data_IF_817647254112
#
_entry.id   IF_817647254112
#
_cell.length_a   1.000
_cell.length_b   1.000
_cell.length_c   1.000
_cell.angle_alpha   90.00
_cell.angle_beta   90.00
_cell.angle_gamma   90.00
#
_symmetry.space_group_name_H-M   'P 1'
#
loop_
_entity.id
_entity.type
_entity.pdbx_description
1 polymer ?
#
# COMPACT_ATOMS: atom_id res chain seq x y z
N UNK A 1 -4.28 -12.98 -3.97
CA UNK A 1 -4.65 -12.59 -2.67
C UNK A 1 -5.47 -11.74 -2.48
N UNK A 2 -5.91 -11.83 -1.62
CA UNK A 2 -6.48 -10.42 -0.82
C UNK A 2 -5.83 -10.17 0.59
N UNK A 3 -6.05 -8.83 1.26
CA UNK A 3 -6.54 -8.67 2.63
C UNK A 3 -7.42 -9.42 3.18
N UNK A 4 -7.48 -9.89 4.22
CA UNK A 4 -8.24 -10.74 5.08
C UNK A 4 -8.73 -10.81 6.18
N UNK A 5 -7.77 -10.00 6.86
CA UNK A 5 -7.87 -9.60 8.38
C UNK A 5 -6.96 -8.71 8.41
N UNK A 6 -7.39 -7.50 9.30
CA UNK A 6 -6.55 -6.10 9.29
C UNK A 6 -6.73 -6.65 11.50
N UNK A 7 -5.61 -6.22 11.83
CA UNK A 7 -5.46 -5.68 13.89
C UNK A 7 -4.83 -4.89 13.74
N UNK A 8 -5.34 -3.95 14.83
CA UNK A 8 -4.62 -2.37 15.28
C UNK A 8 -4.28 -2.45 16.86
N UNK A 9 -3.24 -2.12 17.51
CA UNK A 9 -3.13 -2.04 18.50
C UNK A 9 -2.75 -0.81 18.86
N UNK A 10 -3.18 0.31 19.58
CA UNK A 10 -2.77 1.46 20.12
C UNK A 10 -2.69 2.00 18.68
N UNK A 11 -3.20 1.96 17.56
CA UNK A 11 -3.18 3.21 16.83
C UNK A 11 -4.72 3.90 16.30
N UNK A 12 -4.14 5.08 16.81
CA UNK A 12 -5.37 6.57 16.77
C UNK A 12 -6.27 6.47 17.67
N UNK A 13 -7.30 5.80 17.19
CA UNK A 13 -8.81 6.05 18.47
C UNK A 13 -8.82 4.20 18.72
N UNK A 14 -8.40 3.36 17.92
CA UNK A 14 -8.51 2.02 18.48
C UNK A 14 -6.98 2.00 19.40
N UNK A 15 -7.15 1.92 20.77
CA UNK A 15 -6.38 1.66 21.35
C UNK A 15 -6.79 1.22 22.63
N UNK A 16 -6.23 0.86 23.88
CA UNK A 16 -6.78 0.13 25.09
C UNK A 16 -5.01 0.76 26.10
N UNK A 17 -5.59 0.53 27.41
CA UNK A 17 -4.39 1.54 28.81
C UNK A 17 -3.28 0.42 28.61
N UNK A 18 -3.68 -1.28 28.46
CA UNK A 18 -2.02 -2.07 28.27
C UNK A 18 -1.90 -2.80 26.64
N UNK A 19 -0.93 -2.99 26.40
CA UNK A 19 -0.44 -3.24 25.27
C UNK A 19 -0.06 -5.09 25.10
N UNK A 20 -1.40 -5.82 24.94
CA UNK A 20 -1.41 -7.20 24.96
C UNK A 20 -1.23 -7.81 23.43
N UNK A 21 -0.10 -8.07 23.05
CA UNK A 21 -0.37 -8.54 21.65
C UNK A 21 -1.22 -9.91 21.23
N UNK A 22 -1.75 -10.63 21.80
CA UNK A 22 -2.91 -11.77 21.66
C UNK A 22 -4.24 -10.77 21.75
N UNK A 23 -4.45 -9.50 22.28
CA UNK A 23 -5.97 -8.93 22.26
C UNK A 23 -5.54 -7.18 21.56
N UNK A 24 -6.03 -7.41 20.13
CA UNK A 24 -6.12 -6.51 19.63
C UNK A 24 -6.94 -5.55 20.12
N UNK A 25 -7.01 -4.15 19.48
CA UNK A 25 -8.09 -3.30 20.09
C UNK A 25 -9.15 -3.30 18.49
N UNK A 26 -8.46 -3.76 17.54
CA UNK A 26 -9.33 -4.09 16.46
C UNK A 26 -9.03 -5.47 15.80
N UNK A 27 -10.25 -6.37 15.82
CA UNK A 27 -9.76 -7.03 14.54
C UNK A 27 -10.61 -7.33 13.62
N UNK A 28 -10.04 -7.13 12.72
CA UNK A 28 -11.39 -6.44 11.37
C UNK A 28 -10.85 -7.95 9.88
N UNK A 29 -12.48 -9.01 9.96
CA UNK A 29 -12.22 -9.21 8.85
C UNK A 29 -12.61 -8.82 7.07
N UNK A 30 -11.76 -8.95 6.11
CA UNK A 30 -12.19 -8.60 4.75
C UNK A 30 -12.52 -9.37 4.02
N UNK A 31 -13.67 -9.59 3.09
CA UNK A 31 -13.69 -10.44 1.96
C UNK A 31 -13.25 -10.50 0.71
N UNK A 32 -12.72 -11.45 0.15
CA UNK A 32 -11.88 -11.55 -0.95
C UNK A 32 -11.98 -10.17 -1.94
N UNK A 33 -13.33 -9.81 -2.44
CA UNK A 33 -13.71 -8.82 -3.35
C UNK A 33 -13.90 -7.41 -3.05
N UNK A 34 -15.53 -7.23 -2.46
CA UNK A 34 -15.94 -5.84 -2.33
C UNK A 34 -16.13 -5.68 -0.46
N UNK A 35 -15.28 -4.93 0.25
CA UNK A 35 -15.59 -4.26 1.22
C UNK A 35 -16.24 -3.16 1.25
N UNK A 36 -17.29 -2.42 2.21
CA UNK A 36 -17.62 -1.09 2.01
C UNK A 36 -17.98 -1.09 3.37
N UNK A 37 -17.10 0.45 4.31
CA UNK A 37 -16.73 0.47 5.60
C UNK A 37 -17.78 1.53 5.66
N UNK A 38 -19.19 1.27 6.51
CA UNK A 38 -19.95 2.58 6.76
C UNK A 38 -20.13 2.49 8.49
N UNK A 39 -20.41 3.97 8.25
CA UNK A 39 -20.75 4.17 9.87
C UNK A 39 -20.38 6.11 10.28
N UNK A 40 -20.54 6.43 11.38
CA UNK A 40 -20.60 7.58 11.42
C UNK A 40 -19.41 8.31 11.20
N UNK A 41 -19.31 10.12 10.98
CA UNK A 41 -18.16 10.79 10.87
C UNK A 41 -17.00 10.29 12.21
N UNK A 42 -15.77 10.12 11.81
CA UNK A 42 -14.60 9.96 13.23
C UNK A 42 -15.29 8.81 14.04
N UNK A 43 -15.97 7.52 13.10
CA UNK A 43 -16.16 6.39 13.41
C UNK A 43 -14.52 5.52 13.49
N UNK A 44 -13.62 6.35 12.62
CA UNK A 44 -12.52 5.29 12.92
C UNK A 44 -12.35 4.66 11.07
N UNK A 45 -12.89 4.66 10.10
CA UNK A 45 -13.01 4.48 8.79
C UNK A 45 -11.71 4.97 8.33
N UNK A 46 -11.15 5.86 8.22
CA UNK A 46 -10.16 6.94 7.91
C UNK A 46 -9.09 6.24 8.41
N UNK A 47 -8.97 5.86 10.17
CA UNK A 47 -7.54 5.12 10.56
C UNK A 47 -7.41 3.56 9.85
N UNK A 48 -9.10 2.85 9.48
CA UNK A 48 -8.34 1.51 8.99
C UNK A 48 -7.58 1.50 7.70
N UNK A 49 -7.99 2.41 6.70
CA UNK A 49 -7.71 2.91 5.61
C UNK A 49 -6.00 3.52 5.73
N UNK A 50 -5.84 4.40 6.18
CA UNK A 50 -4.65 4.72 7.00
C UNK A 50 -3.53 3.53 6.96
N UNK A 51 -4.24 3.00 8.09
CA UNK A 51 -3.58 1.85 8.77
C UNK A 51 -2.63 0.57 7.51
N UNK A 52 -3.87 0.40 6.72
CA UNK A 52 -3.15 -0.61 5.58
C UNK A 52 -2.31 0.08 4.72
N UNK A 53 -2.56 1.14 4.17
CA UNK A 53 -1.86 2.56 3.62
C UNK A 53 -0.35 2.14 4.34
N UNK A 54 0.02 2.64 5.33
CA UNK A 54 1.10 2.47 6.23
C UNK A 54 1.72 1.12 5.89
N UNK A 55 1.50 0.41 5.96
CA UNK A 55 2.58 -1.28 6.18
C UNK A 55 2.71 -1.21 4.46
N UNK A 56 0.76 -1.64 3.42
CA UNK A 56 1.69 -2.00 2.36
C UNK A 56 2.06 -0.41 1.02
N UNK A 57 2.36 0.85 1.51
CA UNK A 57 2.56 2.00 1.22
C UNK A 57 1.52 1.51 -0.61
N UNK A 58 1.71 2.81 -1.11
CA UNK A 58 1.30 2.79 -2.12
C UNK A 58 2.11 3.21 -3.93
N UNK A 59 1.34 2.90 -4.67
CA UNK A 59 2.05 3.13 -6.24
C UNK A 59 2.17 4.44 -6.19
N UNK A 60 1.25 5.64 -5.70
CA UNK A 60 1.51 7.10 -5.92
C UNK A 60 2.45 7.16 -4.66
N UNK A 61 2.78 8.42 -5.07
CA UNK A 61 4.09 9.26 -4.44
C UNK A 61 3.14 10.13 -2.99
N UNK A 62 2.61 9.55 -2.42
CA UNK A 62 1.84 10.05 -1.04
C UNK A 62 3.01 9.96 -0.25
N UNK A 63 3.21 10.93 0.76
CA UNK A 63 3.79 11.02 2.07
C UNK A 63 2.97 10.27 3.34
N UNK A 64 3.40 9.03 3.44
CA UNK A 64 3.01 8.27 4.47
C UNK A 64 4.18 8.04 5.30
N UNK A 65 4.14 9.05 6.42
CA UNK A 65 4.90 8.54 7.98
C UNK A 65 4.12 8.59 8.87
N UNK A 66 4.92 8.08 9.51
CA UNK A 66 4.20 8.43 11.27
C UNK A 66 4.48 9.20 11.91
N UNK A 67 3.03 9.51 12.52
CA UNK A 67 3.45 10.90 13.60
C UNK A 67 2.76 10.74 14.71
N UNK A 68 3.10 11.83 15.81
CA UNK A 68 2.54 11.23 17.21
C UNK A 68 0.66 10.92 17.10
N UNK A 69 0.08 11.29 15.98
CA UNK A 69 -1.42 11.54 16.03
C UNK A 69 -2.06 10.13 15.77
N UNK A 70 -0.49 9.43 15.17
CA UNK A 70 -0.44 7.79 14.80
C UNK A 70 -1.23 6.68 16.18
N UNK A 71 -0.34 7.36 17.63
CA UNK A 71 -0.71 6.63 18.87
C UNK A 71 -1.57 7.16 18.72
N UNK A 72 -1.97 6.01 19.97
CA UNK A 72 -3.65 6.31 20.93
C UNK A 72 -3.30 6.79 21.77
N UNK A 73 -3.76 8.01 22.45
CA UNK A 73 -3.32 9.28 23.37
C UNK A 73 -1.97 9.26 23.51
N UNK A 74 -1.53 8.60 24.77
CA UNK A 74 0.05 8.85 25.80
C UNK A 74 0.81 7.68 25.23
N UNK A 75 0.09 6.34 24.96
CA UNK A 75 0.80 5.22 24.41
C UNK A 75 2.08 5.78 23.53
N UNK A 76 2.77 4.89 23.76
CA UNK A 76 4.32 4.83 23.04
C UNK A 76 4.61 3.59 22.11
N UNK A 77 3.71 2.86 22.19
CA UNK A 77 3.90 1.77 21.06
C UNK A 77 2.59 1.60 20.25
N UNK A 78 2.62 1.48 19.12
CA UNK A 78 1.61 1.03 18.27
C UNK A 78 1.58 -0.43 17.38
N UNK A 79 0.77 -1.15 16.93
CA UNK A 79 0.98 -2.19 16.06
C UNK A 79 0.04 -2.41 14.72
N UNK A 80 -0.21 -2.56 13.75
CA UNK A 80 -0.11 -2.59 12.68
C UNK A 80 -0.39 -4.35 12.29
N UNK A 81 -0.96 -5.32 12.01
CA UNK A 81 -1.01 -6.37 11.61
C UNK A 81 -2.19 -7.14 10.43
N UNK A 82 -1.29 -7.16 9.24
CA UNK A 82 -2.84 -7.49 7.65
C UNK A 82 -1.97 -8.55 8.10
N UNK A 83 -2.94 -10.00 7.28
CA UNK A 83 -2.96 -11.02 6.93
C UNK A 83 -3.47 -11.64 5.45
N UNK A 84 -2.72 -11.61 4.57
CA UNK A 84 -3.39 -11.87 3.55
C UNK A 84 -3.62 -13.63 3.03
N UNK A 85 -4.13 -13.70 2.67
CA UNK A 85 -5.30 -15.06 2.31
C UNK A 85 -4.95 -15.68 0.37
N UNK A 86 -5.53 -16.57 0.21
CA UNK A 86 -5.46 -17.07 -1.15
C UNK A 86 -4.61 -16.29 -2.29
N UNK A 87 -3.78 -16.55 -2.10
CA UNK A 87 -2.37 -16.17 -2.65
C UNK A 87 -1.92 -17.46 -3.60
N UNK A 88 -2.40 -16.96 -5.26
CA UNK A 88 -1.76 -17.38 -6.05
C UNK A 88 -0.75 -18.11 -6.17
N UNK A 89 0.02 -19.36 -7.23
CA UNK A 89 1.19 -19.73 -7.11
C UNK A 89 2.34 -18.28 -7.54
N UNK A 90 1.57 -17.20 -8.70
CA UNK A 90 2.37 -16.56 -9.06
C UNK A 90 2.48 -15.52 -8.04
N UNK A 91 1.78 -14.80 -7.42
CA UNK A 91 1.75 -14.04 -6.34
C UNK A 91 3.08 -14.86 -4.99
N UNK A 92 2.64 -15.39 -4.81
CA UNK A 92 3.53 -16.77 -3.99
C UNK A 92 4.58 -16.51 -4.01
N UNK A 93 5.26 -17.04 -5.20
CA UNK A 93 6.60 -17.08 -5.33
C UNK A 93 7.31 -16.15 -5.15
N UNK A 94 7.18 -14.83 -5.01
CA UNK A 94 7.59 -13.55 -4.45
C UNK A 94 7.87 -13.23 -2.98
N UNK A 95 6.92 -14.59 -2.35
CA UNK A 95 6.58 -14.32 -0.59
C UNK A 95 7.63 -15.71 0.10
N UNK A 96 8.17 -16.70 -0.45
CA UNK A 96 8.48 -17.79 -0.13
C UNK A 96 8.87 -17.69 0.90
N UNK A 97 9.79 -16.84 1.49
CA UNK A 97 10.53 -16.98 2.44
C UNK A 97 9.64 -16.21 3.97
N UNK A 98 8.41 -15.67 3.93
CA UNK A 98 7.51 -15.26 4.62
C UNK A 98 6.14 -16.00 4.86
N UNK A 99 6.09 -16.78 3.68
CA UNK A 99 4.94 -17.66 3.79
C UNK A 99 4.27 -18.52 5.00
N UNK A 100 3.55 -18.68 5.43
CA UNK A 100 3.42 -19.72 6.61
C UNK A 100 1.87 -20.65 5.94
N UNK A 101 1.02 -21.62 6.74
CA UNK A 101 0.04 -22.33 6.25
C UNK A 101 -0.48 -22.35 7.14
N UNK A 102 -1.66 -22.88 7.10
CA UNK A 102 -2.90 -22.92 7.26
C UNK A 102 -3.78 -23.86 7.03
N UNK A 103 -4.44 -25.25 8.54
CA UNK A 103 -4.76 -26.12 7.62
C UNK A 103 -3.79 -27.57 7.99
N UNK A 104 -4.22 -28.48 7.15
CA UNK A 104 -3.23 -29.86 7.43
C UNK A 104 -2.69 -30.69 6.58
N UNK A 105 -1.79 -30.93 6.14
CA UNK A 105 -1.23 -31.35 4.79
C UNK A 105 -1.83 -30.96 3.71
N UNK A 106 -2.38 -31.75 2.85
CA UNK A 106 -2.71 -31.51 1.44
C UNK A 106 -4.12 -30.39 1.61
N UNK A 107 -4.42 -29.72 2.27
CA UNK A 107 -5.39 -28.61 2.22
C UNK A 107 -4.83 -27.99 2.82
N UNK A 108 -3.34 -27.78 3.20
CA UNK A 108 -3.10 -26.81 3.56
C UNK A 108 -3.10 -25.45 2.83
N UNK A 109 -3.33 -24.15 3.12
CA UNK A 109 -3.56 -22.80 2.36
C UNK A 109 -2.24 -22.09 2.97
N UNK A 110 -1.65 -21.66 2.00
CA UNK A 110 -0.38 -20.81 2.44
C UNK A 110 -1.47 -19.12 2.66
N UNK A 111 -0.83 -18.58 3.74
CA UNK A 111 -1.10 -17.07 4.12
C UNK A 111 0.04 -15.92 4.22
N UNK A 112 0.13 -15.04 4.07
CA UNK A 112 1.52 -13.77 3.82
C UNK A 112 0.83 -12.94 5.35
N UNK A 113 1.42 -13.33 6.57
CA UNK A 113 1.30 -12.13 7.33
C UNK A 113 2.16 -11.29 7.75
N UNK A 114 1.88 -9.54 7.38
CA UNK A 114 2.64 -8.39 7.70
C UNK A 114 2.62 -7.86 8.58
N UNK A 115 3.23 -7.67 9.44
CA UNK A 115 3.22 -6.41 10.39
C UNK A 115 4.28 -5.24 10.76
N UNK A 116 3.45 -4.20 11.40
CA UNK A 116 4.53 -3.25 11.46
C UNK A 116 4.20 -2.77 12.77
N UNK A 117 4.91 -2.59 13.44
CA UNK A 117 5.54 -2.19 15.04
C UNK A 117 6.15 -0.74 15.39
N UNK A 118 6.01 0.01 15.24
CA UNK A 118 6.24 1.44 15.87
C UNK A 118 6.36 1.63 17.38
N UNK A 119 7.35 2.38 18.12
CA UNK A 119 7.65 2.58 19.42
C UNK A 119 7.99 4.10 19.10
N UNK A 120 7.86 5.06 20.50
CA UNK A 120 8.46 6.38 20.32
C UNK A 120 8.97 6.16 21.85
N UNK A 121 9.87 7.36 22.25
CA UNK A 121 10.42 7.72 23.21
C UNK A 121 10.21 9.50 23.48
N UNK A 122 10.41 9.52 24.86
CA UNK A 122 10.32 11.26 25.13
C UNK A 122 10.81 12.38 24.30
N UNK A 123 11.90 11.63 22.85
CA UNK A 123 11.74 12.46 22.07
C UNK A 123 11.72 12.39 20.49
N UNK A 124 11.77 11.34 20.09
CA UNK A 124 10.95 10.94 18.81
C UNK A 124 10.62 9.40 18.60
N UNK A 125 9.83 9.44 17.56
CA UNK A 125 9.65 8.10 16.86
C UNK A 125 10.80 7.65 16.70
N UNK A 126 10.61 6.04 16.93
CA UNK A 126 11.70 5.05 16.32
C UNK A 126 11.50 4.72 14.98
N UNK A 127 12.66 4.68 14.39
CA UNK A 127 12.89 3.63 13.07
C UNK A 127 12.00 2.37 13.51
N UNK A 128 11.35 2.57 12.17
CA UNK A 128 10.34 0.75 12.41
C UNK A 128 10.05 0.57 10.91
N UNK A 129 10.29 -0.55 10.84
CA UNK A 129 10.33 -1.39 8.97
C UNK A 129 9.27 -2.31 9.04
N UNK A 130 8.44 -2.87 8.19
CA UNK A 130 7.53 -3.66 7.54
C UNK A 130 8.25 -4.82 7.45
N UNK A 131 7.65 -5.57 8.73
CA UNK A 131 8.27 -7.15 8.72
C UNK A 131 7.49 -8.59 8.45
N UNK A 132 7.35 -9.66 7.53
CA UNK A 132 6.26 -10.72 8.13
C UNK A 132 6.57 -12.09 8.11
N UNK A 133 5.89 -13.19 8.34
CA UNK A 133 6.14 -14.24 9.17
C UNK A 133 5.03 -14.19 9.60
N UNK A 134 4.86 -15.75 10.66
CA UNK A 134 3.97 -16.24 11.40
C UNK A 134 4.02 -16.17 12.67
N UNK A 135 5.46 -15.73 13.17
CA UNK A 135 5.11 -15.52 14.47
C UNK A 135 5.46 -13.78 14.61
N UNK A 136 5.74 -13.43 16.38
CA UNK A 136 5.16 -12.52 16.51
C UNK A 136 6.16 -11.19 15.83
N UNK A 137 7.25 -11.12 15.68
CA UNK A 137 8.38 -10.31 15.47
C UNK A 137 8.35 -10.29 13.88
N UNK A 138 8.32 -11.53 12.84
CA UNK A 138 8.52 -11.08 11.17
C UNK A 138 9.86 -11.48 11.45
N UNK A 139 10.10 -11.25 9.75
CA UNK A 139 11.46 -10.90 9.47
C UNK A 139 11.02 -9.75 8.46
N UNK A 140 12.28 -9.21 8.36
CA UNK A 140 12.44 -8.41 7.73
C UNK A 140 12.16 -8.50 5.96
N UNK A 141 11.27 -7.92 4.63
CA UNK A 141 11.13 -8.28 4.12
C UNK A 141 12.17 -7.64 2.78
N UNK A 142 12.67 -8.39 1.85
CA UNK A 142 13.29 -7.77 0.71
C UNK A 142 12.31 -6.08 -0.24
N UNK A 143 13.66 -5.76 -1.06
CA UNK A 143 13.09 -5.03 -1.85
C UNK A 143 12.05 -4.68 -2.52
N UNK A 144 11.92 -6.27 -2.83
CA UNK A 144 11.11 -6.85 -4.42
C UNK A 144 10.00 -7.29 -3.98
N UNK A 145 9.97 -8.01 -2.83
CA UNK A 145 8.58 -7.99 -2.10
C UNK A 145 7.59 -7.09 -1.41
N UNK A 146 8.46 -6.25 -0.74
CA UNK A 146 8.13 -4.48 -0.40
C UNK A 146 7.00 -4.22 -1.47
N UNK A 147 7.88 -4.11 -3.30
CA UNK A 147 7.41 -3.74 -3.94
C UNK A 147 6.02 -4.39 -4.44
N UNK A 148 5.93 -5.59 -4.23
CA UNK A 148 4.70 -6.53 -4.84
C UNK A 148 3.43 -6.33 -3.98
N UNK A 149 3.78 -5.72 -2.62
CA UNK A 149 2.89 -5.23 -1.83
C UNK A 149 1.93 -4.13 -1.81
N UNK A 150 2.61 -3.10 -2.37
CA UNK A 150 1.74 -2.31 -2.52
C UNK A 150 0.99 -2.03 -3.45
N UNK A 151 -0.15 -1.18 -2.52
CA UNK A 151 -1.32 -0.83 -3.26
C UNK A 151 -1.46 0.19 -4.33
N UNK A 152 -2.86 0.36 -4.82
CA UNK A 152 -3.49 1.49 -5.17
C UNK A 152 -4.57 2.01 -4.84
N UNK A 153 -4.74 3.20 -3.75
CA UNK A 153 -5.27 3.86 -2.97
C UNK A 153 -5.76 4.60 -3.66
N UNK A 154 -7.61 5.11 -3.71
CA UNK A 154 -8.19 6.09 -4.88
C UNK A 154 -8.64 6.82 -3.89
N UNK A 155 -7.42 8.16 -3.66
CA UNK A 155 -8.52 9.15 -2.51
C UNK A 155 -10.17 10.12 -3.67
N UNK A 156 -10.74 10.23 -2.86
CA UNK A 156 -12.04 10.91 -2.87
C UNK A 156 -11.90 11.79 -3.64
N UNK A 157 -12.59 11.89 -5.34
CA UNK A 157 -12.70 12.75 -6.78
C UNK A 157 -13.68 13.85 -6.50
N UNK A 158 -12.95 14.59 -4.78
CA UNK A 158 -13.95 15.75 -4.72
C UNK A 158 -13.30 16.89 -5.73
N UNK A 159 -12.06 17.15 -5.77
CA UNK A 159 -11.68 17.70 -7.31
C UNK A 159 -10.95 16.61 -8.34
N UNK A 160 -11.96 15.96 -8.96
CA UNK A 160 -11.44 15.18 -10.35
C UNK A 160 -10.83 16.09 -11.38
N UNK A 161 -11.74 17.15 -11.47
CA UNK A 161 -10.40 18.34 -12.76
C UNK A 161 -9.10 18.05 -12.34
N UNK A 162 -8.86 18.55 -10.91
CA UNK A 162 -7.26 18.76 -10.72
C UNK A 162 -6.45 17.78 -10.47
N UNK A 163 -7.19 16.91 -10.20
CA UNK A 163 -6.11 15.39 -10.09
C UNK A 163 -6.30 14.67 -11.08
N UNK A 164 -6.87 14.94 -12.19
CA UNK A 164 -6.64 14.78 -13.49
C UNK A 164 -6.30 15.32 -14.31
N UNK A 165 -5.71 16.54 -14.38
CA UNK A 165 -5.22 17.34 -14.92
C UNK A 165 -3.54 16.54 -15.37
N UNK A 166 -3.06 16.31 -16.61
CA UNK A 166 -1.88 15.76 -17.27
C UNK A 166 -1.04 16.92 -16.67
N UNK A 167 0.22 16.08 -15.60
CA UNK A 167 1.16 16.50 -14.67
C UNK A 167 2.39 15.22 -14.90
N UNK A 168 3.18 15.48 -14.25
CA UNK A 168 4.24 13.97 -14.20
C UNK A 168 3.95 13.63 -13.15
N UNK A 169 3.26 14.04 -11.98
CA UNK A 169 2.80 13.13 -11.10
C UNK A 169 1.15 13.16 -10.74
N UNK A 170 0.22 13.76 -11.82
CA UNK A 170 -1.15 13.37 -11.99
C UNK A 170 -1.77 12.14 -11.59
N UNK A 171 -2.77 12.07 -10.95
CA UNK A 171 -3.31 11.28 -10.54
C UNK A 171 -3.71 10.03 -11.66
N UNK A 172 -3.83 10.39 -12.96
CA UNK A 172 -3.47 9.46 -14.05
C UNK A 172 -2.45 8.77 -14.19
N UNK A 173 -1.52 9.84 -14.17
CA UNK A 173 -0.11 9.23 -14.78
C UNK A 173 0.65 8.34 -14.00
N UNK A 174 0.54 8.19 -12.36
CA UNK A 174 0.42 7.54 -11.75
C UNK A 174 0.21 5.78 -11.96
N UNK A 175 -1.19 6.00 -12.35
CA UNK A 175 -2.28 4.75 -12.49
C UNK A 175 -1.29 3.83 -13.33
N UNK A 176 -1.33 4.96 -14.75
CA UNK A 176 -1.01 4.55 -16.14
C UNK A 176 0.55 3.79 -15.50
N UNK A 177 1.32 4.57 -15.24
CA UNK A 177 2.57 3.94 -14.67
C UNK A 177 2.46 2.59 -13.84
N UNK A 178 1.78 2.47 -12.71
CA UNK A 178 1.11 1.17 -11.96
C UNK A 178 1.01 -0.38 -12.97
N UNK A 179 0.34 0.10 -14.18
CA UNK A 179 -0.32 -0.69 -15.14
C UNK A 179 0.82 -1.38 -15.84
N UNK A 180 0.22 -2.79 -15.37
CA UNK A 180 1.33 -3.71 -16.45
C UNK A 180 1.83 -3.73 -17.77
N UNK A 181 1.06 -2.92 -18.84
CA UNK A 181 1.06 -2.56 -20.45
C UNK A 181 1.83 -1.62 -19.96
N UNK A 182 2.47 -0.54 -19.00
CA UNK A 182 3.18 0.48 -19.55
C UNK A 182 4.53 0.16 -18.82
N UNK A 183 4.79 -1.35 -18.07
CA UNK A 183 5.86 -1.35 -17.69
C UNK A 183 6.83 -2.00 -18.40
N UNK A 184 6.93 -2.28 -20.11
CA UNK A 184 7.59 -2.23 -20.79
C UNK A 184 7.73 -0.87 -21.60
N UNK A 185 8.59 -0.03 -21.25
CA UNK A 185 8.61 1.17 -22.00
C UNK A 185 8.61 1.06 -23.58
N UNK A 186 8.93 0.28 -24.02
CA UNK A 186 9.84 0.41 -25.41
C UNK A 186 8.77 -0.22 -26.57
N UNK A 187 8.07 -1.06 -25.66
CA UNK A 187 7.40 -1.82 -27.15
C UNK A 187 5.98 -1.55 -26.25
N UNK A 188 5.54 -0.77 -26.09
CA UNK A 188 4.20 0.48 -25.63
C UNK A 188 4.14 0.90 -27.17
N UNK A 189 2.84 0.88 -27.35
CA UNK A 189 2.20 1.13 -28.61
C UNK A 189 1.70 2.32 -28.60
N UNK A 190 1.32 3.04 -26.76
CA UNK A 190 1.26 4.38 -26.69
C UNK A 190 2.76 5.29 -27.04
N UNK A 191 3.67 4.47 -26.13
CA UNK A 191 5.06 5.14 -26.40
C UNK A 191 5.29 5.37 -27.79
N UNK A 192 5.33 4.50 -28.64
CA UNK A 192 5.47 4.43 -29.85
C UNK A 192 4.55 5.80 -30.63
N UNK A 193 3.52 5.50 -30.55
CA UNK A 193 2.66 6.70 -31.26
C UNK A 193 2.95 8.05 -30.82
N UNK A 194 3.92 8.30 -29.30
CA UNK A 194 3.87 9.62 -28.58
C UNK A 194 5.18 9.70 -28.96
N UNK A 195 6.38 9.00 -29.11
CA UNK A 195 7.81 9.80 -30.01
C UNK A 195 7.04 10.06 -31.59
N UNK A 196 6.43 9.34 -32.44
CA UNK A 196 5.92 10.04 -33.83
C UNK A 196 5.93 11.23 -33.75
N UNK A 197 4.39 11.51 -33.01
CA UNK A 197 3.89 12.65 -32.79
C UNK A 197 5.17 13.63 -32.78
N UNK A 198 6.09 13.53 -31.32
CA UNK A 198 6.35 14.39 -30.96
C UNK A 198 8.23 15.00 -31.88
N UNK A 199 8.33 13.56 -32.62
CA UNK A 199 9.18 14.06 -33.95
C UNK A 199 8.84 14.97 -34.84
N UNK A 200 7.03 14.70 -35.04
CA UNK A 200 6.48 15.63 -36.29
C UNK A 200 6.45 16.81 -35.95
N UNK A 201 6.39 17.12 -34.87
CA UNK A 201 6.00 18.18 -34.34
C UNK A 201 7.39 18.93 -34.18
N UNK A 202 8.07 18.51 -33.88
CA UNK A 202 10.04 19.17 -33.97
C UNK A 202 10.09 19.25 -35.16
N UNK A 203 10.03 18.70 -36.08
CA UNK A 203 10.00 18.73 -37.49
C UNK A 203 9.41 19.74 -38.22
N UNK A 204 7.66 19.96 -38.10
CA UNK A 204 7.47 20.56 -38.02
C UNK A 204 7.91 22.32 -37.83
N UNK A 205 7.94 22.35 -36.52
CA UNK A 205 8.70 23.84 -36.13
C UNK A 205 10.55 23.90 -36.36
N UNK A 206 11.18 23.03 -37.00
CA UNK A 206 12.46 23.30 -37.55
C UNK A 206 12.68 23.43 -38.87
N UNK A 207 11.36 23.40 -39.42
CA UNK A 207 11.13 23.60 -41.05
C UNK A 207 10.34 25.39 -40.69
N UNK A 208 9.77 25.96 -39.96
CA UNK A 208 9.31 26.66 -40.04
C UNK A 208 10.34 27.93 -39.44
N UNK A 209 11.34 27.61 -38.54
CA UNK A 209 12.17 27.94 -38.25
C UNK A 209 13.84 28.81 -39.21
N UNK A 210 13.53 27.73 -40.14
CA UNK A 210 14.71 27.70 -41.26
C UNK A 210 14.44 28.25 -42.63
N UNK A 211 12.95 28.70 -42.54
CA UNK A 211 12.46 30.04 -43.46
C UNK A 211 12.57 31.45 -43.26
N UNK A 212 13.03 31.74 -42.06
CA UNK A 212 13.73 33.32 -41.98
C UNK A 212 15.21 33.23 -42.26
#
# INVERSE_FOLDING_TARGET
>A
MYLSNLKLWNFRKFGSKEFEIESPDLNLDFNENLNVLIGENDSGKTAIIDAIKMVLKTHSYEWIRVTEDDFYNDTDRFRIELKFNDLKAEEAKYFTEWLSWEGKKEEAEPYLKVNYDVSKNAERILPADVRAGSDKEGYSLNAEARHYLKTTYLKPLRDAESELIPKRYSRLSQILKGHDIFKNEEDNKLYQEFEKFNEEISNYFKKANKEE
#
